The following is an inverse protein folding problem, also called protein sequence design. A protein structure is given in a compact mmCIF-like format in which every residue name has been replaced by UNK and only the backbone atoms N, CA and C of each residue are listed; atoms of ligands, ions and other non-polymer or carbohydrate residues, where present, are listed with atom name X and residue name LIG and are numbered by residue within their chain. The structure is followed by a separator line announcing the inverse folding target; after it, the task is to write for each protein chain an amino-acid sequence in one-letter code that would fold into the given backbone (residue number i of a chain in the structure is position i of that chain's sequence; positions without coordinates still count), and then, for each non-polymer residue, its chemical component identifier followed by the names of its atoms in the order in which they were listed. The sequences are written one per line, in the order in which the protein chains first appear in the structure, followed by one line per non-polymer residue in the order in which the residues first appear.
data_IF_018621939357
#
_entry.id   IF_018621939357
#
_cell.length_a   1.000
_cell.length_b   1.000
_cell.length_c   1.000
_cell.angle_alpha   90.00
_cell.angle_beta   90.00
_cell.angle_gamma   90.00
#
_symmetry.space_group_name_H-M   'P 1'
#
loop_
_entity.id
_entity.type
_entity.pdbx_description
1 polymer ?
#
# COMPACT_ATOMS: atom_id res chain seq x y z
N UNK A 1 -7.01 6.87 4.94
CA UNK A 1 -5.97 7.30 5.95
C UNK A 1 -5.10 8.42 5.15
N UNK A 2 -4.42 9.02 5.78
CA UNK A 2 -3.15 10.17 5.07
C UNK A 2 -1.73 9.61 5.52
N UNK A 3 -0.78 9.85 4.62
CA UNK A 3 0.78 9.44 4.51
C UNK A 3 1.10 9.69 6.15
N UNK A 4 0.93 10.90 6.22
CA UNK A 4 1.95 11.35 7.60
C UNK A 4 1.24 10.58 8.72
N UNK A 5 -0.01 10.18 9.04
CA UNK A 5 -0.57 9.70 9.90
C UNK A 5 -0.28 7.81 9.99
N UNK A 6 -0.41 7.28 8.53
CA UNK A 6 0.22 5.85 8.60
C UNK A 6 2.05 5.98 8.59
N UNK A 7 2.66 6.99 9.03
CA UNK A 7 4.15 6.72 8.70
C UNK A 7 4.27 6.76 10.21
N UNK A 8 3.66 7.47 11.40
CA UNK A 8 3.43 7.85 12.42
C UNK A 8 3.30 6.29 13.14
N UNK A 9 2.00 5.97 12.92
CA UNK A 9 1.60 4.64 13.43
C UNK A 9 2.30 3.66 13.06
N UNK A 10 2.93 3.38 12.18
CA UNK A 10 3.65 2.05 11.29
C UNK A 10 5.05 2.10 12.46
N UNK A 11 5.72 3.56 12.57
CA UNK A 11 6.81 3.26 13.69
C UNK A 11 6.75 3.56 14.95
N UNK A 12 5.52 3.77 15.98
CA UNK A 12 4.81 3.26 17.31
C UNK A 12 4.65 1.69 17.19
N UNK A 13 4.65 0.84 15.46
CA UNK A 13 4.15 -0.86 16.03
C UNK A 13 5.48 -1.44 15.49
N UNK A 14 6.50 -0.66 15.07
CA UNK A 14 7.85 -1.32 14.44
C UNK A 14 8.32 -2.37 15.23
N UNK A 15 8.83 -1.67 16.69
CA UNK A 15 9.38 -3.23 17.16
C UNK A 15 8.35 -4.22 17.60
N UNK A 16 6.62 -4.16 17.61
CA UNK A 16 6.01 -5.33 17.81
C UNK A 16 6.02 -5.92 16.57
N UNK A 17 5.99 -5.64 15.31
CA UNK A 17 6.06 -6.20 13.84
C UNK A 17 7.91 -6.84 13.71
N UNK A 18 8.89 -6.09 14.15
CA UNK A 18 9.95 -6.92 14.13
C UNK A 18 10.13 -8.05 15.10
N UNK A 19 9.49 -8.29 16.23
CA UNK A 19 9.26 -9.10 17.33
C UNK A 19 8.60 -10.34 15.92
N UNK A 20 7.48 -10.16 15.74
CA UNK A 20 6.39 -11.09 15.07
C UNK A 20 7.52 -11.60 13.69
N UNK A 21 8.21 -10.31 13.03
CA UNK A 21 9.16 -11.09 11.83
C UNK A 21 9.85 -12.31 12.03
N UNK A 22 10.50 -11.66 13.15
CA UNK A 22 11.58 -12.43 14.01
C UNK A 22 11.12 -14.05 14.33
N UNK A 23 9.77 -13.95 14.82
CA UNK A 23 9.19 -15.14 15.54
C UNK A 23 8.97 -16.20 13.97
N UNK A 24 8.35 -15.46 13.15
CA UNK A 24 7.89 -16.05 11.99
C UNK A 24 9.06 -17.02 11.10
N UNK A 25 10.57 -15.92 11.17
CA UNK A 25 11.30 -16.32 9.90
C UNK A 25 12.52 -16.46 11.06
N UNK A 26 12.93 -16.67 11.94
CA UNK A 26 13.88 -17.13 12.66
C UNK A 26 15.26 -16.44 12.46
N UNK A 27 15.05 -15.14 11.68
CA UNK A 27 16.60 -14.58 11.37
C UNK A 27 16.57 -13.29 11.38
N UNK A 28 17.32 -12.41 11.83
CA UNK A 28 17.66 -10.98 12.02
C UNK A 28 16.90 -10.19 11.03
N UNK A 29 17.87 -10.26 9.56
CA UNK A 29 18.16 -10.06 8.38
C UNK A 29 16.70 -10.22 7.60
N UNK A 30 15.98 -11.44 7.73
CA UNK A 30 14.58 -11.57 7.16
C UNK A 30 13.39 -10.57 7.48
N UNK A 31 13.63 -11.01 9.22
CA UNK A 31 12.61 -9.76 9.87
C UNK A 31 12.98 -8.64 9.71
N UNK A 32 14.22 -7.58 9.12
CA UNK A 32 14.17 -6.23 9.04
C UNK A 32 14.03 -6.07 7.96
N UNK A 33 13.84 -7.33 6.58
CA UNK A 33 13.65 -6.91 5.41
C UNK A 33 12.09 -7.33 5.36
N UNK A 34 11.52 -8.17 6.32
CA UNK A 34 9.67 -7.92 6.17
C UNK A 34 9.10 -6.69 6.69
N UNK A 35 9.74 -5.81 7.44
CA UNK A 35 9.35 -5.07 8.33
C UNK A 35 9.82 -3.76 7.57
N UNK A 36 10.78 -3.60 6.82
CA UNK A 36 10.73 -2.30 5.93
C UNK A 36 9.80 -2.71 4.32
N UNK A 37 9.72 -4.22 4.31
CA UNK A 37 8.94 -4.68 2.94
C UNK A 37 7.78 -3.65 3.47
N UNK A 38 6.69 -4.59 4.36
CA UNK A 38 5.66 -4.02 5.33
C UNK A 38 5.28 -2.15 5.11
N UNK A 39 6.49 -1.75 5.61
CA UNK A 39 6.26 -0.01 6.17
C UNK A 39 6.13 0.80 4.48
N UNK A 40 6.85 -0.22 3.17
CA UNK A 40 6.61 0.68 2.15
C UNK A 40 5.20 -0.03 1.06
N UNK A 41 4.50 -0.83 1.25
CA UNK A 41 3.65 -1.89 0.36
C UNK A 41 2.23 -1.78 1.54
N UNK A 42 2.43 -1.56 3.07
CA UNK A 42 1.44 -1.72 4.08
C UNK A 42 0.55 -0.21 4.20
N UNK A 43 0.71 0.56 3.22
CA UNK A 43 -0.46 1.92 3.02
C UNK A 43 -0.85 1.78 2.08
N UNK A 44 -0.64 0.85 0.92
CA UNK A 44 -1.67 0.81 -0.21
C UNK A 44 -2.83 -0.29 0.38
N UNK A 45 -2.17 -1.27 0.83
CA UNK A 45 -3.05 -2.15 1.30
C UNK A 45 -4.36 -2.14 2.22
N UNK A 46 -3.53 -1.15 3.54
CA UNK A 46 -4.43 -1.03 4.19
C UNK A 46 -5.80 0.16 3.42
N UNK A 47 -5.54 0.80 2.48
CA UNK A 47 -6.41 1.57 1.83
C UNK A 47 -7.48 0.76 0.71
N UNK A 48 -6.58 -0.34 0.68
CA UNK A 48 -7.58 -1.10 -0.36
C UNK A 48 -8.60 -2.30 0.58
N UNK A 49 -7.77 -2.73 1.77
CA UNK A 49 -8.59 -3.26 2.25
C UNK A 49 -9.69 -2.87 4.00
N UNK A 50 -10.26 -2.13 3.41
CA UNK A 50 -10.89 -1.21 4.19
C UNK A 50 -12.43 -2.24 4.81
N UNK A 51 -11.68 -3.08 5.82
CA UNK A 51 -12.44 -4.26 6.31
C UNK A 51 -12.88 -4.17 7.76
N UNK A 52 -12.87 -2.65 8.48
CA UNK A 52 -12.97 -2.65 9.60
C UNK A 52 -12.07 -2.70 10.89
N UNK A 53 -11.40 -3.81 10.20
CA UNK A 53 -10.18 -3.99 11.19
C UNK A 53 -9.14 -3.43 11.82
N UNK A 54 -8.79 -3.44 13.14
CA UNK A 54 -7.48 -2.32 13.33
C UNK A 54 -6.82 -2.39 12.49
N UNK A 55 -5.80 -1.21 12.68
CA UNK A 55 -4.37 -0.60 12.24
C UNK A 55 -3.29 -2.11 12.61
N UNK A 56 -3.67 -1.89 13.37
CA UNK A 56 -2.44 -2.52 13.81
C UNK A 56 -2.41 -4.25 13.34
N UNK A 57 -3.93 -5.17 13.32
CA UNK A 57 -4.10 -6.38 12.83
C UNK A 57 -3.82 -6.49 11.23
N UNK A 58 -4.38 -5.14 10.57
CA UNK A 58 -3.59 -4.86 8.56
C UNK A 58 -2.70 -5.06 8.43
N UNK A 59 -1.62 -4.39 9.50
CA UNK A 59 -0.47 -3.78 9.05
C UNK A 59 0.47 -5.85 9.42
N UNK A 60 -0.06 -6.54 10.37
CA UNK A 60 0.66 -7.72 11.06
C UNK A 60 0.20 -8.90 9.84
N UNK A 61 -1.19 -8.47 9.12
CA UNK A 61 -1.35 -9.58 8.37
C UNK A 61 -0.47 -9.46 6.94
N UNK A 62 -0.51 -7.69 6.50
CA UNK A 62 0.44 -7.84 5.65
C UNK A 62 1.89 -8.00 5.67
N UNK A 63 2.67 -7.80 6.95
CA UNK A 63 3.56 -8.12 7.51
C UNK A 63 4.02 -10.35 6.90
N UNK A 64 2.92 -10.51 6.98
CA UNK A 64 3.13 -11.96 7.62
C UNK A 64 2.68 -12.97 6.25
N UNK A 65 1.89 -11.92 5.20
CA UNK A 65 1.65 -12.42 4.38
C UNK A 65 2.80 -12.26 3.21
N UNK A 66 3.88 -11.63 3.30
CA UNK A 66 5.39 -11.15 2.28
C UNK A 66 6.22 -11.68 2.87
N UNK A 67 6.15 -11.97 4.42
CA UNK A 67 7.21 -12.59 5.00
C UNK A 67 7.31 -14.28 4.44
N UNK A 68 6.73 -14.42 3.95
CA UNK A 68 5.80 -16.28 3.22
C UNK A 68 6.98 -16.65 2.31
N UNK A 69 7.14 -15.73 1.60
CA UNK A 69 7.73 -15.95 -0.32
C UNK A 69 8.88 -16.49 -0.68
N UNK A 70 9.65 -16.42 0.69
CA UNK A 70 11.20 -17.41 0.49
C UNK A 70 11.67 -18.67 1.84
N UNK A 71 10.47 -18.22 2.92
CA UNK A 71 11.09 -19.29 4.03
C UNK A 71 9.76 -20.11 4.14
N UNK A 72 10.15 -20.85 5.11
CA UNK A 72 9.42 -21.95 5.82
C UNK A 72 9.22 -21.29 7.32
N UNK A 73 7.60 -20.98 7.87
CA UNK A 73 7.74 -20.12 8.75
C UNK A 73 7.39 -21.04 9.97
N UNK A 74 7.68 -20.53 10.92
CA UNK A 74 7.08 -21.28 12.28
C UNK A 74 5.96 -20.58 13.06
N UNK A 75 4.83 -21.15 12.05
CA UNK A 75 3.69 -20.97 12.51
C UNK A 75 2.99 -21.06 13.85
N UNK A 76 3.65 -21.85 14.39
CA UNK A 76 3.38 -22.12 15.42
C UNK A 76 3.78 -21.46 16.70
N UNK A 77 4.93 -21.31 16.65
CA UNK A 77 5.40 -20.20 17.76
C UNK A 77 4.87 -18.93 17.41
N UNK A 78 4.40 -18.57 16.40
CA UNK A 78 3.69 -17.20 15.99
C UNK A 78 2.44 -17.28 16.78
N UNK A 79 1.68 -18.16 16.56
CA UNK A 79 0.48 -18.29 16.77
C UNK A 79 0.22 -17.86 18.29
N UNK A 80 1.50 -18.89 19.27
CA UNK A 80 1.51 -18.62 20.42
C UNK A 80 1.95 -17.27 20.92
N UNK A 81 3.06 -16.47 20.17
CA UNK A 81 3.45 -15.36 20.80
C UNK A 81 2.18 -14.33 20.62
N UNK A 82 1.31 -14.03 19.55
CA UNK A 82 -0.03 -13.39 19.29
C UNK A 82 -1.08 -14.04 20.63
N UNK A 83 -0.73 -14.78 20.97
CA UNK A 83 -1.74 -15.08 21.57
C UNK A 83 -1.87 -14.91 23.13
N UNK A 84 -0.52 -14.70 23.42
CA UNK A 84 0.41 -14.79 24.84
C UNK A 84 0.80 -12.95 25.02
N UNK A 85 1.70 -13.02 24.04
CA UNK A 85 2.39 -11.89 24.56
C UNK A 85 1.42 -10.22 23.83
N UNK A 86 0.48 -10.96 22.96
CA UNK A 86 -0.65 -9.67 22.30
C UNK A 86 -1.44 -9.63 22.54
N UNK A 87 -2.35 -10.75 23.78
CA UNK A 87 -3.42 -11.06 23.87
C UNK A 87 -5.17 -10.74 23.15
N UNK A 88 -4.11 -11.32 21.30
CA UNK A 88 -5.30 -11.68 20.51
C UNK A 88 -6.33 -12.54 20.94
N UNK A 89 -7.57 -12.36 20.36
CA UNK A 89 -8.39 -13.46 20.37
C UNK A 89 -8.02 -14.13 19.08
N UNK A 90 -8.79 -15.61 18.99
CA UNK A 90 -8.26 -16.61 18.06
C UNK A 90 -8.90 -16.04 16.41
N UNK A 91 -9.99 -15.05 16.88
CA UNK A 91 -10.21 -14.66 15.33
C UNK A 91 -9.48 -13.38 14.51
N UNK A 92 -8.89 -12.71 15.53
CA UNK A 92 -7.84 -11.90 15.12
C UNK A 92 -6.31 -12.58 14.80
N UNK A 93 -5.86 -13.47 15.77
CA UNK A 93 -5.02 -14.55 15.32
C UNK A 93 -5.29 -15.11 13.67
N UNK A 94 -6.34 -15.86 13.43
CA UNK A 94 -6.83 -16.03 12.16
C UNK A 94 -6.76 -15.55 10.80
N UNK A 95 -7.16 -14.13 10.95
CA UNK A 95 -7.27 -12.41 10.44
C UNK A 95 -5.67 -12.59 10.02
N UNK A 96 -5.16 -12.34 11.60
CA UNK A 96 -3.44 -12.02 11.13
C UNK A 96 -2.64 -12.64 10.40
N UNK A 97 -2.70 -14.22 10.84
CA UNK A 97 -1.59 -15.46 9.98
C UNK A 97 -2.26 -15.76 8.87
N UNK A 98 -3.56 -15.22 8.18
CA UNK A 98 -4.30 -15.55 7.26
C UNK A 98 -4.86 -16.79 6.82
N UNK A 99 -5.42 -17.78 8.23
CA UNK A 99 -5.40 -19.08 8.13
C UNK A 99 -6.93 -19.50 9.10
N UNK A 100 -7.44 -20.88 9.21
CA UNK A 100 -8.84 -20.71 9.63
C UNK A 100 -8.38 -20.67 11.12
N UNK A 101 -9.38 -19.84 12.20
CA UNK A 101 -9.31 -20.65 13.41
C UNK A 101 -9.44 -21.97 14.13
N UNK A 102 -10.05 -23.01 12.74
CA UNK A 102 -9.72 -24.02 13.39
C UNK A 102 -8.04 -24.48 13.76
N UNK A 103 -7.46 -24.01 12.70
CA UNK A 103 -5.74 -24.60 12.29
C UNK A 103 -4.72 -23.10 13.52
N UNK A 104 -5.58 -21.87 14.22
CA UNK A 104 -5.63 -21.35 14.96
C UNK A 104 -5.19 -22.47 16.65
N UNK A 105 -6.35 -22.88 16.47
CA UNK A 105 -7.00 -23.72 17.68
C UNK A 105 -5.78 -25.11 17.75
N UNK A 106 -5.67 -25.60 16.51
CA UNK A 106 -5.01 -26.54 16.42
C UNK A 106 -3.24 -26.02 16.54
N UNK A 107 -2.61 -25.22 16.30
CA UNK A 107 -1.48 -24.76 16.91
C UNK A 107 -1.46 -24.61 17.51
N UNK A 108 -2.09 -23.80 18.34
CA UNK A 108 -2.43 -23.45 20.05
C UNK A 108 -2.01 -24.35 20.83
N UNK A 109 -3.23 -25.72 20.32
CA UNK A 109 -3.04 -26.88 21.16
C UNK A 109 -1.77 -28.06 21.30
N UNK A 110 -1.42 -28.42 19.94
CA UNK A 110 0.15 -28.92 20.10
C UNK A 110 1.05 -27.76 20.59
N UNK A 111 1.02 -26.55 20.49
CA UNK A 111 1.66 -25.82 21.07
C UNK A 111 1.94 -25.67 22.87
N UNK A 112 0.56 -25.93 23.13
CA UNK A 112 0.32 -26.42 24.59
C UNK A 112 1.01 -28.17 25.39
N UNK A 113 0.50 -28.66 24.31
CA UNK A 113 0.72 -30.58 24.14
C UNK A 113 2.46 -30.55 24.24
N UNK A 114 3.19 -30.18 23.70
CA UNK A 114 4.62 -29.51 23.69
C UNK A 114 5.12 -29.02 25.24
N UNK A 115 4.51 -27.74 24.88
CA UNK A 115 4.69 -27.40 26.42
C UNK A 115 4.50 -27.96 27.95
N UNK A 116 3.59 -28.54 27.65
CA UNK A 116 3.47 -29.91 28.67
C UNK A 116 4.54 -30.93 29.09
N UNK A 117 5.39 -31.02 28.18
CA UNK A 117 6.03 -32.13 27.69
C UNK A 117 7.77 -31.87 27.78
N UNK A 118 7.74 -30.15 27.25
CA UNK A 118 8.69 -29.63 27.50
C UNK A 118 9.35 -28.33 28.00
N UNK A 119 8.41 -28.08 29.20
CA UNK A 119 8.15 -26.86 30.12
C UNK A 119 9.56 -26.16 30.08
N UNK A 120 10.44 -26.61 30.50
CA UNK A 120 11.88 -25.83 30.72
C UNK A 120 12.50 -25.36 28.95
N UNK A 121 12.36 -26.31 28.05
CA UNK A 121 12.93 -25.50 26.56
C UNK A 121 11.76 -24.55 25.95
N UNK A 122 10.15 -24.43 26.16
CA UNK A 122 10.14 -23.39 25.65
C UNK A 122 9.78 -22.19 26.25
N UNK A 123 9.81 -22.43 27.98
CA UNK A 123 10.12 -21.79 28.86
C UNK A 123 11.35 -20.79 28.74
N UNK A 124 12.64 -21.11 28.08
CA UNK A 124 13.79 -20.87 27.28
C UNK A 124 13.20 -19.80 26.25
N UNK A 125 12.43 -20.80 25.24
CA UNK A 125 12.09 -20.47 24.26
C UNK A 125 11.16 -18.83 24.39
N UNK A 126 10.24 -18.66 24.98
CA UNK A 126 9.36 -17.68 25.14
C UNK A 126 10.08 -16.91 25.85
N UNK A 127 10.86 -17.04 26.87
CA UNK A 127 12.26 -16.08 27.66
C UNK A 127 13.40 -15.31 26.01
N UNK A 128 13.40 -16.39 25.39
CA UNK A 128 14.10 -15.72 24.16
C UNK A 128 13.33 -14.90 23.52
N UNK A 129 12.34 -15.25 23.24
CA UNK A 129 11.06 -14.64 22.64
C UNK A 129 10.88 -13.35 23.07
N UNK A 130 10.89 -12.90 24.53
CA UNK A 130 10.81 -11.91 24.83
C UNK A 130 11.95 -10.62 25.48
N UNK A 131 12.68 -11.65 25.41
CA UNK A 131 14.53 -11.20 25.19
C UNK A 131 15.06 -10.65 24.11
N UNK A 132 14.70 -10.59 22.82
CA UNK A 132 14.93 -10.38 21.67
C UNK A 132 14.79 -9.30 21.84
N UNK A 133 16.79 -8.80 22.18
CA UNK A 133 17.17 -6.98 21.70
C UNK A 133 16.43 -6.94 20.07
N UNK A 134 16.06 -5.12 20.21
CA UNK A 134 15.41 -4.69 19.16
C UNK A 134 16.98 -4.21 18.68
N UNK A 135 17.37 -4.83 17.27
CA UNK A 135 18.32 -4.47 16.54
C UNK A 135 17.86 -2.60 16.29
N UNK A 136 19.42 -1.90 16.42
CA UNK A 136 19.50 -0.67 15.89
C UNK A 136 19.20 -0.35 14.58
N UNK A 137 19.55 -1.36 13.83
CA UNK A 137 19.31 -1.16 12.61
C UNK A 137 17.64 -1.13 12.16
N UNK A 138 16.98 -1.69 13.06
CA UNK A 138 15.40 -1.61 13.23
C UNK A 138 14.65 0.08 12.47
N UNK A 139 15.51 0.88 13.07
CA UNK A 139 15.15 1.93 12.81
C UNK A 139 15.26 2.91 11.35
N UNK A 140 16.25 2.49 10.46
CA UNK A 140 16.75 2.42 9.15
C UNK A 140 16.19 1.99 8.58
N UNK A 141 16.18 0.82 8.65
CA UNK A 141 14.64 -0.60 7.93
C UNK A 141 13.20 -0.24 8.07
N UNK A 142 12.83 0.42 8.70
CA UNK A 142 11.79 1.27 8.92
C UNK A 142 11.78 2.43 7.74
N UNK A 143 12.55 3.53 8.17
CA UNK A 143 12.54 4.40 7.60
C UNK A 143 13.46 4.79 6.01
N UNK A 144 13.82 3.97 5.96
CA UNK A 144 14.05 3.02 4.28
C UNK A 144 12.62 3.08 3.46
N UNK A 145 12.02 1.94 4.93
CA UNK A 145 10.49 1.60 4.17
C UNK A 145 10.00 2.49 3.62
N UNK A 146 9.50 3.34 4.41
CA UNK A 146 8.91 4.51 4.45
C UNK A 146 8.87 5.75 3.05
N UNK A 147 10.23 5.98 3.28
CA UNK A 147 10.74 6.86 2.03
C UNK A 147 10.51 6.20 0.75
N UNK A 148 10.81 4.67 0.79
CA UNK A 148 10.60 4.00 -0.90
C UNK A 148 8.92 4.55 -1.16
N UNK A 149 7.97 4.39 0.13
CA UNK A 149 6.65 4.74 0.12
C UNK A 149 6.66 6.06 -0.59
N UNK A 150 7.34 7.18 0.12
CA UNK A 150 7.04 8.54 0.08
C UNK A 150 7.49 9.27 -1.54
N UNK A 151 8.58 8.20 -2.22
CA UNK A 151 9.07 8.42 -3.33
C UNK A 151 7.90 7.52 -4.32
N UNK A 152 7.22 6.73 -3.85
CA UNK A 152 6.35 5.85 -4.84
C UNK A 152 5.30 7.28 -4.81
N UNK A 153 4.80 7.24 -3.74
CA UNK A 153 3.36 8.17 -3.46
C UNK A 153 3.64 9.59 -4.81
N UNK A 154 4.98 9.88 -4.71
CA UNK A 154 5.05 11.25 -5.10
C UNK A 154 5.14 10.83 -7.23
N UNK A 155 5.81 9.89 -7.54
CA UNK A 155 5.67 9.89 -8.30
C UNK A 155 3.89 9.19 -8.99
N UNK A 156 3.55 9.12 -8.48
CA UNK A 156 2.20 8.43 -8.12
C UNK A 156 1.37 9.56 -8.86
N UNK A 157 1.50 10.69 -8.03
CA UNK A 157 1.16 12.02 -7.88
C UNK A 157 1.20 13.12 -9.28
N UNK A 158 2.50 12.93 -9.35
CA UNK A 158 2.77 13.30 -10.68
C UNK A 158 2.70 13.03 -11.92
N UNK A 159 2.45 11.71 -12.35
CA UNK A 159 2.15 10.81 -13.22
C UNK A 159 0.78 10.99 -13.60
N UNK A 160 -0.11 10.94 -12.12
CA UNK A 160 -1.65 11.76 -12.60
C UNK A 160 -1.74 13.05 -13.15
N UNK A 161 -0.87 13.82 -12.90
CA UNK A 161 -0.65 15.58 -12.76
C UNK A 161 -0.49 15.48 -14.44
N UNK A 162 0.66 14.86 -15.18
CA UNK A 162 1.03 14.73 -16.34
C UNK A 162 0.29 14.47 -17.17
N UNK A 163 -0.60 13.14 -16.89
CA UNK A 163 -1.68 12.59 -17.88
C UNK A 163 -2.76 13.99 -17.47
N UNK A 164 -3.20 14.28 -16.79
CA UNK A 164 -4.07 15.41 -16.76
C UNK A 164 -3.92 16.71 -17.29
N UNK A 165 -2.57 16.56 -17.29
CA UNK A 165 -2.19 18.10 -18.25
C UNK A 165 -1.68 17.44 -19.71
N UNK A 166 -1.56 17.10 -20.54
CA UNK A 166 -1.34 15.74 -21.46
C UNK A 166 -2.91 15.78 -22.12
N UNK A 167 -3.82 15.31 -21.13
CA UNK A 167 -5.01 15.27 -21.99
C UNK A 167 -5.99 16.63 -21.95
N UNK A 168 -5.26 17.80 -21.27
CA UNK A 168 -5.55 19.22 -21.19
C UNK A 168 -5.66 19.64 -21.87
N UNK A 169 -4.07 19.60 -22.51
CA UNK A 169 -3.58 20.14 -23.92
C UNK A 169 -3.83 19.52 -24.88
N UNK A 170 -4.45 18.11 -25.05
CA UNK A 170 -4.68 17.53 -26.68
C UNK A 170 -6.18 18.53 -27.08
N UNK A 171 -6.97 18.43 -25.92
CA UNK A 171 -7.98 19.07 -25.88
C UNK A 171 -8.28 20.59 -25.93
N UNK A 172 -7.54 21.25 -25.52
CA UNK A 172 -7.14 22.72 -26.59
C UNK A 172 -6.77 22.96 -27.41
N UNK A 173 -5.84 21.79 -28.02
CA UNK A 173 -5.18 21.58 -29.52
C UNK A 173 -6.37 21.51 -30.37
N UNK A 174 -7.28 20.81 -30.06
CA UNK A 174 -8.09 20.31 -30.92
C UNK A 174 -9.41 21.61 -30.88
N UNK A 175 -9.90 21.76 -30.22
CA UNK A 175 -10.31 23.36 -29.88
C UNK A 175 -10.21 24.46 -31.04
N UNK A 176 -8.23 24.33 -30.80
CA UNK A 176 -7.89 25.51 -31.34
C UNK A 176 -7.83 24.76 -33.23
N UNK A 177 -7.82 24.09 -33.71
CA UNK A 177 -8.09 23.13 -34.87
C UNK A 177 -9.81 23.32 -35.68
N UNK A 178 -10.46 23.01 -34.67
CA UNK A 178 -11.77 23.21 -35.53
C UNK A 178 -12.22 24.61 -34.96
N UNK A 179 -11.50 25.52 -34.08
CA UNK A 179 -11.65 27.07 -34.39
C UNK A 179 -11.39 27.81 -35.82
N UNK A 180 -9.99 27.34 -36.07
CA UNK A 180 -9.05 27.26 -37.52
C UNK A 180 -10.08 27.04 -38.70
N UNK A 181 -10.81 25.63 -38.24
CA UNK A 181 -11.59 25.39 -39.30
C UNK A 181 -12.90 26.10 -39.88
N UNK A 182 -13.82 26.47 -38.65
CA UNK A 182 -14.41 27.21 -38.66
C UNK A 182 -14.57 28.79 -39.55
N UNK A 183 -13.20 29.26 -38.96
CA UNK A 183 -12.82 31.26 -38.88
C UNK A 183 -12.37 30.88 -40.51
N UNK A 184 -11.73 29.41 -41.03
CA UNK A 184 -11.80 29.50 -43.07
C UNK A 184 -12.95 29.55 -43.50
N UNK A 185 -13.74 28.75 -42.86
CA UNK A 185 -15.11 28.67 -43.54
C UNK A 185 -15.84 29.81 -43.45
N UNK A 186 -15.58 30.96 -42.97
CA UNK A 186 -16.45 32.30 -43.07
C UNK A 186 -16.14 33.15 -44.26
N UNK A 187 -14.50 33.54 -44.17
CA UNK A 187 -14.08 34.35 -45.25
C UNK A 187 -14.47 34.36 -46.57
N UNK A 188 -15.42 34.67 -47.82
CA UNK A 188 -16.26 34.93 -48.71
C UNK A 188 -15.65 35.54 -49.49
N UNK A 189 -16.06 34.02 -50.51
CA UNK A 189 -16.16 34.12 -51.87
C UNK A 189 -15.73 35.67 -52.41
N UNK A 190 -14.82 36.45 -52.84
CA UNK A 190 -15.05 37.54 -53.83
C UNK A 190 -15.66 37.44 -54.95
N UNK A 191 -16.59 36.78 -55.55
CA UNK A 191 -16.78 36.72 -57.08
C UNK A 191 -18.42 37.03 -57.16
N UNK A 192 -19.09 37.90 -56.60
CA UNK A 192 -20.35 38.47 -57.15
C UNK A 192 -20.02 40.64 -57.28
N UNK A 193 -19.44 40.90 -58.28
CA UNK A 193 -19.78 42.64 -58.87
C UNK A 193 -19.45 42.79 -59.96
N UNK A 194 -20.20 42.47 -61.16
CA UNK A 194 -20.97 42.25 -62.03
C UNK A 194 -22.51 42.19 -62.16
N UNK A 195 -23.13 43.16 -62.29
CA UNK A 195 -24.75 43.52 -62.80
C UNK A 195 -25.82 44.61 -61.63
N UNK A 196 -25.14 45.80 -61.76
CA UNK A 196 -26.39 46.85 -61.58
C UNK A 196 -25.53 48.43 -62.25
N UNK A 197 -25.36 48.49 -63.38
CA UNK A 197 -25.88 49.97 -63.69
C UNK A 197 -25.54 50.19 -65.01
N UNK A 198 -26.92 49.79 -65.58
CA UNK A 198 -27.35 50.23 -67.54
C UNK A 198 -28.88 50.05 -67.30
N UNK A 199 -29.14 52.07 -67.62
CA UNK A 199 -30.35 51.91 -68.59
C UNK A 199 -31.79 51.84 -67.30
N UNK A 200 -31.97 53.05 -67.41
CA UNK A 200 -33.31 53.82 -67.80
C UNK A 200 -33.47 55.53 -67.37
N UNK A 201 -33.79 56.00 -68.32
CA UNK A 201 -34.59 56.84 -69.55
C UNK A 201 -34.49 58.44 -69.71
N UNK A 202 -33.97 58.73 -70.41
CA UNK A 202 -34.67 60.35 -71.01
C UNK A 202 -35.99 59.30 -71.52
N UNK A 203 -37.06 60.47 -71.35
CA UNK A 203 -37.89 60.55 -71.96
C UNK A 203 -38.61 61.87 -70.96
N UNK A 204 -39.04 62.71 -72.01
CA UNK A 204 -39.63 64.29 -71.90
C UNK A 204 -38.22 65.19 -71.72
#
# INVERSE_FOLDING_TARGET
MKLKVYANLFREQSEYLYRIAFFYLGDKQPALEAVRTAACEGFRRIRDLDDGQSFKLQITRGLLAESTINQKPNRYLTALYLRHMQKMEIGEIAYAMDIPEGSVKAYLDRAKANMRQDTAEIGKEVRRVTAIDIPEELSEAVEEGLDRLGKREQRSSRRKFRKACISGAALLVLAVLLGIGIYAGTRGNPENRQGQEMVNLEDV
#
